data_IF_662203588929
#
_entry.id   IF_662203588929
#
_cell.length_a   1.000
_cell.length_b   1.000
_cell.length_c   1.000
_cell.angle_alpha   90.00
_cell.angle_beta   90.00
_cell.angle_gamma   90.00
#
_symmetry.space_group_name_H-M   'P 1'
#
loop_
_entity.id
_entity.type
_entity.pdbx_description
1 polymer ?
#
# COMPACT_ATOMS: atom_id res chain seq x y z
N UNK A 1 19.89 15.97 15.06
CA UNK A 1 18.28 14.74 15.40
C UNK A 1 18.69 13.41 14.99
N UNK A 2 18.43 12.69 16.06
CA UNK A 2 18.37 11.43 15.99
C UNK A 2 16.57 11.03 15.94
N UNK A 3 16.05 10.75 14.71
CA UNK A 3 14.68 10.45 14.18
C UNK A 3 14.65 9.02 15.20
N UNK A 4 14.28 8.91 15.67
CA UNK A 4 13.43 7.60 16.43
C UNK A 4 12.73 7.34 14.89
N UNK A 5 13.32 5.83 14.65
CA UNK A 5 13.10 5.28 13.27
C UNK A 5 11.05 5.28 13.40
N UNK A 6 10.45 5.67 13.07
CA UNK A 6 9.20 6.01 12.66
C UNK A 6 8.28 4.99 12.38
N UNK A 7 7.91 4.22 14.00
CA UNK A 7 6.81 2.79 13.68
C UNK A 7 6.02 2.48 12.07
N UNK A 8 6.92 1.35 11.71
CA UNK A 8 6.52 1.41 10.21
C UNK A 8 4.81 0.99 10.58
N UNK A 9 4.41 0.20 11.76
CA UNK A 9 3.01 -0.06 12.04
C UNK A 9 1.73 0.93 11.55
N UNK A 10 2.55 1.92 12.11
CA UNK A 10 1.67 3.44 11.96
C UNK A 10 1.88 3.99 10.59
N UNK A 11 3.13 4.28 9.83
CA UNK A 11 3.61 4.39 8.62
C UNK A 11 2.43 3.61 7.51
N UNK A 12 2.68 2.38 7.45
CA UNK A 12 1.57 1.59 6.78
C UNK A 12 -0.22 1.85 6.83
N UNK A 13 -0.07 1.95 7.97
CA UNK A 13 -1.58 2.69 8.12
C UNK A 13 -2.01 4.00 8.00
N UNK A 14 -1.31 4.59 8.09
CA UNK A 14 -1.12 6.21 7.46
C UNK A 14 -1.11 5.90 5.95
N UNK A 15 -0.15 5.35 5.41
CA UNK A 15 -0.40 4.92 3.82
C UNK A 15 -1.94 4.51 3.19
N UNK A 16 -2.29 3.50 3.82
CA UNK A 16 -3.51 2.85 3.73
C UNK A 16 -4.68 3.75 3.72
N UNK A 17 -4.67 4.80 4.48
CA UNK A 17 -5.22 5.78 4.77
C UNK A 17 -5.21 6.94 3.47
N UNK A 18 -4.16 7.23 3.06
CA UNK A 18 -4.11 8.22 2.00
C UNK A 18 -4.56 7.10 0.87
N UNK A 19 -4.20 6.12 0.70
CA UNK A 19 -4.42 4.86 -0.46
C UNK A 19 -6.29 5.42 -0.64
N UNK A 20 -6.91 4.93 0.67
CA UNK A 20 -8.24 5.01 0.62
C UNK A 20 -9.05 6.64 0.09
N UNK A 21 -8.63 7.63 0.20
CA UNK A 21 -8.71 8.96 0.32
C UNK A 21 -8.17 9.18 -1.05
N UNK A 22 -7.43 8.51 -1.31
CA UNK A 22 -7.04 9.10 -3.24
C UNK A 22 -8.26 8.19 -4.09
N UNK A 23 -8.63 6.92 -4.03
CA UNK A 23 -9.43 6.13 -4.41
C UNK A 23 -10.66 6.98 -4.43
N UNK A 24 -10.87 7.04 -2.87
CA UNK A 24 -12.53 8.07 -2.94
C UNK A 24 -12.27 9.22 -3.70
N UNK A 25 -11.41 9.86 -4.35
CA UNK A 25 -11.69 11.04 -5.13
C UNK A 25 -11.43 10.74 -6.44
N UNK A 26 -11.16 9.33 -6.82
CA UNK A 26 -10.86 9.24 -8.80
C UNK A 26 -12.78 9.47 -8.85
N UNK A 27 -12.81 10.03 -10.09
CA UNK A 27 -14.49 10.40 -11.16
C UNK A 27 -14.99 8.79 -10.82
N UNK A 28 -16.03 8.74 -10.24
CA UNK A 28 -17.02 7.50 -10.55
C UNK A 28 -17.58 7.17 -11.89
N UNK A 29 -17.76 8.13 -12.84
CA UNK A 29 -18.14 8.00 -14.32
C UNK A 29 -17.10 7.20 -15.26
N UNK A 30 -15.22 7.58 -14.57
CA UNK A 30 -14.74 7.03 -15.16
C UNK A 30 -14.17 6.00 -15.25
N UNK A 31 -14.53 5.14 -15.96
CA UNK A 31 -14.41 3.03 -15.63
C UNK A 31 -12.88 3.21 -15.67
N UNK A 32 -11.89 3.77 -16.48
CA UNK A 32 -10.52 3.38 -16.48
C UNK A 32 -9.83 3.90 -14.75
N UNK A 33 -9.96 5.13 -14.72
CA UNK A 33 -9.56 4.85 -13.32
C UNK A 33 -10.48 4.68 -12.26
N UNK A 34 -11.57 4.12 -12.23
CA UNK A 34 -12.11 2.91 -11.17
C UNK A 34 -11.25 1.74 -10.97
N UNK A 35 -10.92 1.03 -12.31
CA UNK A 35 -10.61 -0.09 -12.41
C UNK A 35 -9.17 0.22 -11.93
N UNK A 36 -8.11 1.17 -12.69
CA UNK A 36 -6.77 1.21 -11.78
C UNK A 36 -6.91 1.74 -10.38
N UNK A 37 -7.90 2.24 -10.15
CA UNK A 37 -7.81 2.84 -8.64
C UNK A 37 -8.15 1.65 -7.78
N UNK A 38 -8.53 0.87 -7.93
CA UNK A 38 -9.09 -0.41 -7.10
C UNK A 38 -7.98 -1.48 -7.34
N UNK A 39 -7.38 -1.47 -8.23
CA UNK A 39 -5.65 -1.91 -7.84
C UNK A 39 -5.09 -1.33 -6.92
N UNK A 40 -4.92 -0.29 -6.86
CA UNK A 40 -4.03 0.82 -5.93
C UNK A 40 -4.73 0.37 -4.42
N UNK A 41 -6.04 0.68 -4.48
CA UNK A 41 -7.18 0.46 -3.10
C UNK A 41 -6.40 -1.02 -2.36
N UNK A 42 -6.70 -2.07 -3.41
CA UNK A 42 -6.07 -3.28 -2.57
C UNK A 42 -4.68 -3.50 -2.76
N UNK A 43 -4.09 -3.65 -3.52
CA UNK A 43 -2.30 -3.20 -3.23
C UNK A 43 -1.75 -2.68 -1.60
N UNK A 44 -2.78 -1.39 -2.44
CA UNK A 44 -1.93 -0.26 -1.01
C UNK A 44 -2.43 -0.46 0.34
N UNK A 45 -3.87 -0.96 0.64
CA UNK A 45 -3.96 -1.41 2.22
C UNK A 45 -3.12 -2.44 2.47
N UNK A 46 -3.22 -3.77 1.40
CA UNK A 46 -2.70 -4.80 1.99
C UNK A 46 -1.37 -4.55 2.64
N UNK A 47 -0.34 -3.50 2.10
CA UNK A 47 0.97 -3.41 3.02
C UNK A 47 0.98 -3.41 4.38
N UNK A 48 0.10 -2.71 4.96
CA UNK A 48 -0.64 -2.95 6.73
C UNK A 48 -1.15 -3.62 6.96
N UNK A 49 -2.16 -4.72 5.85
CA UNK A 49 -2.48 -6.17 6.86
C UNK A 49 -1.38 -7.02 6.73
N UNK A 50 -0.22 -7.23 5.71
CA UNK A 50 0.57 -8.13 5.79
C UNK A 50 1.78 -7.36 7.04
N UNK A 51 1.92 -6.48 7.00
CA UNK A 51 3.22 -5.94 8.30
C UNK A 51 2.47 -6.47 9.70
N UNK A 52 0.83 -6.17 10.07
CA UNK A 52 0.48 -6.49 11.00
C UNK A 52 0.46 -8.19 11.40
N UNK A 53 0.83 -8.73 10.04
CA UNK A 53 0.92 -10.57 10.23
C UNK A 53 2.44 -10.29 10.45
N UNK A 54 3.31 -9.91 9.84
CA UNK A 54 4.79 -9.83 10.14
C UNK A 54 4.73 -9.85 11.55
N UNK A 55 4.40 -8.56 11.87
CA UNK A 55 4.49 -8.89 13.22
C UNK A 55 4.05 -9.63 14.62
N UNK A 56 3.10 -10.63 14.19
CA UNK A 56 2.43 -11.80 14.96
C UNK A 56 3.72 -13.17 14.62
N UNK A 57 4.87 -13.01 13.73
CA UNK A 57 5.47 -13.88 13.32
C UNK A 57 6.39 -14.16 14.65
N UNK A 58 6.64 -15.73 14.79
CA UNK A 58 7.51 -16.12 15.70
C UNK A 58 8.55 -16.69 15.39
N UNK A 59 9.24 -15.73 14.62
CA UNK A 59 10.90 -16.42 14.20
C UNK A 59 11.26 -14.94 13.64
N UNK A 60 12.23 -14.94 13.53
CA UNK A 60 13.20 -13.87 12.57
C UNK A 60 13.12 -13.82 11.52
N UNK A 61 13.20 -15.16 10.54
CA UNK A 61 12.94 -15.57 9.12
C UNK A 61 11.52 -15.86 8.66
N UNK A 62 10.54 -15.72 9.77
CA UNK A 62 8.86 -15.60 9.55
C UNK A 62 8.54 -14.30 9.37
N UNK A 63 9.38 -13.43 10.31
CA UNK A 63 9.19 -12.19 10.14
C UNK A 63 9.99 -11.90 8.26
N UNK A 64 11.15 -12.04 8.42
CA UNK A 64 11.40 -11.43 7.06
C UNK A 64 10.76 -12.21 5.83
N UNK A 65 10.19 -12.88 6.02
CA UNK A 65 9.78 -13.33 4.73
C UNK A 65 8.02 -12.83 4.50
N UNK A 66 7.34 -12.63 5.72
CA UNK A 66 6.48 -11.59 5.76
C UNK A 66 6.60 -10.42 5.68
N UNK A 67 7.71 -9.48 5.53
CA UNK A 67 7.51 -8.22 5.44
C UNK A 67 8.18 -8.12 3.82
N UNK A 68 8.46 -9.25 3.22
CA UNK A 68 8.71 -9.38 1.71
C UNK A 68 7.88 -9.39 0.54
N UNK A 69 6.43 -9.90 1.42
CA UNK A 69 5.03 -10.00 0.73
C UNK A 69 4.44 -8.65 1.10
N UNK A 70 5.06 -7.52 2.30
CA UNK A 70 4.84 -6.43 2.19
C UNK A 70 5.44 -5.50 1.20
N UNK A 71 6.55 -5.87 0.48
CA UNK A 71 7.18 -5.18 -0.39
C UNK A 71 7.20 -4.97 -1.70
N UNK A 72 6.46 -6.58 -1.50
CA UNK A 72 5.58 -6.82 -3.04
C UNK A 72 4.44 -5.84 -3.32
N UNK A 73 3.57 -5.81 -2.47
CA UNK A 73 2.40 -4.78 -2.72
C UNK A 73 2.71 -3.24 -2.91
N UNK A 74 3.97 -3.27 -2.09
CA UNK A 74 4.93 -1.79 -2.30
C UNK A 74 4.73 -1.48 -4.14
N UNK A 75 5.69 -2.67 -4.25
CA UNK A 75 6.02 -2.56 -5.67
C UNK A 75 4.70 -2.36 -6.60
N UNK A 76 3.81 -3.37 -6.90
CA UNK A 76 2.49 -3.64 -7.28
C UNK A 76 1.60 -1.83 -6.67
N UNK A 77 1.61 -1.63 -5.95
CA UNK A 77 0.97 -0.22 -5.84
C UNK A 77 1.56 1.28 -6.48
N UNK A 78 3.04 1.15 -6.72
CA UNK A 78 3.85 1.91 -7.41
C UNK A 78 3.33 1.67 -8.51
N UNK A 79 3.39 0.71 -9.50
CA UNK A 79 3.31 0.58 -10.43
C UNK A 79 1.60 1.02 -10.84
N UNK A 80 0.25 0.49 -10.05
CA UNK A 80 -0.94 0.96 -10.28
C UNK A 80 -1.03 2.63 -10.22
N UNK A 81 -0.08 3.14 -9.48
CA UNK A 81 -0.35 4.61 -9.35
C UNK A 81 0.35 5.13 -10.64
N UNK A 82 1.51 4.67 -11.15
CA UNK A 82 2.02 4.65 -12.44
C UNK A 82 1.14 4.80 -13.64
N UNK A 83 1.01 3.94 -13.44
CA UNK A 83 -0.27 3.63 -14.94
C UNK A 83 -1.95 4.86 -14.38
N UNK A 84 -2.04 4.69 -13.43
CA UNK A 84 -2.95 5.93 -13.00
C UNK A 84 -3.04 7.58 -13.28
N UNK A 85 -1.88 8.15 -12.95
CA UNK A 85 -1.21 8.89 -13.27
C UNK A 85 -0.80 9.20 -14.85
N UNK A 86 -0.33 8.40 -15.76
CA UNK A 86 -0.28 8.49 -17.25
C UNK A 86 -1.40 8.49 -17.87
N UNK A 87 -2.66 7.81 -17.31
CA UNK A 87 -3.67 7.21 -18.24
C UNK A 87 -4.37 8.64 -18.59
N UNK A 88 -4.10 9.96 -17.64
CA UNK A 88 -4.41 11.03 -17.36
C UNK A 88 -3.60 12.08 -18.75
N UNK A 89 -2.98 11.77 -19.26
CA UNK A 89 -1.96 12.71 -19.88
C UNK A 89 -2.36 11.97 -21.62
#
# INVERSE_FOLDING_TARGET
MNERPRDLKLRTKEFALRVIRLYSKLPENDAVAQVLGKQVLRSGTSVGANYREAARGRSKPEFAAKTGDCLKEIVETEYWLELLAAFRL
#
